data_IF_239357470122
#
_entry.id   IF_239357470122
#
_cell.length_a   1.000
_cell.length_b   1.000
_cell.length_c   1.000
_cell.angle_alpha   90.00
_cell.angle_beta   90.00
_cell.angle_gamma   90.00
#
_symmetry.space_group_name_H-M   'P 1'
#
loop_
_entity.id
_entity.type
_entity.pdbx_description
1 polymer ?
#
# COMPACT_ATOMS: atom_id res chain seq x y z
N UNK A 1 -12.71 -10.67 7.83
CA UNK A 1 -11.88 -9.84 6.39
C UNK A 1 -11.42 -8.41 6.75
N UNK A 2 -10.44 -8.12 6.59
CA UNK A 2 -10.12 -6.46 6.36
C UNK A 2 -9.42 -6.02 5.03
N UNK A 3 -10.34 -4.91 5.14
CA UNK A 3 -10.47 -4.62 4.07
C UNK A 3 -9.56 -2.75 4.19
N UNK A 4 -8.95 -2.13 3.28
CA UNK A 4 -9.19 -0.91 3.15
C UNK A 4 -8.01 0.16 2.19
N UNK A 5 -8.00 0.99 1.94
CA UNK A 5 -6.96 1.71 1.35
C UNK A 5 -6.62 2.85 1.87
N UNK A 6 -5.11 2.44 3.01
CA UNK A 6 -4.85 3.19 3.57
C UNK A 6 -3.91 4.73 2.27
N UNK A 7 -4.09 5.75 3.09
CA UNK A 7 -3.98 6.88 2.06
C UNK A 7 -2.21 7.22 2.26
N UNK A 8 -1.83 7.43 0.97
CA UNK A 8 -0.16 7.64 0.60
C UNK A 8 0.25 8.50 0.08
N UNK A 9 -0.48 9.78 0.77
CA UNK A 9 -0.62 10.96 -0.38
C UNK A 9 1.03 11.60 -1.29
N UNK A 10 2.18 11.27 -0.09
CA UNK A 10 3.64 11.55 -0.27
C UNK A 10 3.74 11.03 -1.53
N UNK A 11 3.16 10.10 -2.37
CA UNK A 11 3.57 9.42 -3.17
C UNK A 11 3.29 10.16 -4.78
N UNK A 12 1.80 11.10 -4.35
CA UNK A 12 1.49 11.76 -5.66
C UNK A 12 2.66 12.42 -6.69
N UNK A 13 2.29 12.88 -7.96
CA UNK A 13 2.76 13.03 -8.86
C UNK A 13 2.97 14.97 -8.59
N UNK A 14 1.86 14.99 -7.99
CA UNK A 14 1.34 16.81 -7.43
C UNK A 14 2.43 17.21 -5.98
N UNK A 15 2.67 15.98 -5.80
CA UNK A 15 4.12 16.53 -4.76
C UNK A 15 5.15 17.15 -4.65
N UNK A 16 5.46 18.26 -5.10
CA UNK A 16 7.04 19.00 -4.95
C UNK A 16 8.21 18.20 -4.32
N UNK A 17 7.98 18.03 -3.22
CA UNK A 17 8.60 17.84 -2.27
C UNK A 17 8.19 16.12 -1.62
N UNK A 18 8.68 15.60 -2.61
CA UNK A 18 8.51 13.84 -2.18
C UNK A 18 9.77 13.19 -1.78
N UNK A 19 9.66 12.32 -0.79
CA UNK A 19 11.12 11.91 0.14
C UNK A 19 11.36 10.62 -0.74
N UNK A 20 12.19 10.17 -1.57
CA UNK A 20 12.43 9.21 -2.56
C UNK A 20 13.24 8.29 -1.62
N UNK A 21 13.97 8.96 -0.71
CA UNK A 21 15.52 8.06 -0.42
C UNK A 21 14.44 7.29 0.75
N UNK A 22 13.33 7.66 1.80
CA UNK A 22 12.82 7.51 2.68
C UNK A 22 11.48 7.92 2.65
N UNK A 23 10.95 6.98 1.88
CA UNK A 23 9.11 6.98 1.92
C UNK A 23 8.24 6.92 3.07
N UNK A 24 8.97 5.98 4.10
CA UNK A 24 8.23 5.83 5.24
C UNK A 24 8.14 6.86 6.31
N UNK A 25 9.17 7.37 5.87
CA UNK A 25 9.72 8.83 7.26
C UNK A 25 8.57 9.76 6.64
N UNK A 26 8.18 9.70 6.03
CA UNK A 26 7.10 10.66 4.90
C UNK A 26 5.69 10.55 5.73
N UNK A 27 5.61 11.30 6.82
CA UNK A 27 3.93 11.59 7.33
C UNK A 27 2.88 10.96 6.53
N UNK A 28 2.96 11.93 5.34
CA UNK A 28 1.57 11.30 4.79
C UNK A 28 1.23 9.92 3.96
N UNK A 29 2.48 8.92 4.50
CA UNK A 29 2.05 7.37 4.24
C UNK A 29 2.45 6.90 5.46
N UNK A 30 2.62 7.25 6.32
CA UNK A 30 2.69 6.43 7.42
C UNK A 30 1.23 5.55 7.52
N UNK A 31 0.35 6.07 7.38
CA UNK A 31 -1.27 5.24 7.16
C UNK A 31 -0.72 3.92 6.81
N UNK A 32 -0.09 3.78 5.82
CA UNK A 32 0.37 2.34 5.31
C UNK A 32 1.01 1.09 6.89
N UNK A 33 1.59 1.88 7.22
CA UNK A 33 2.11 1.19 8.72
C UNK A 33 1.36 1.03 9.68
N UNK A 34 0.29 1.69 9.71
CA UNK A 34 -0.83 1.33 10.63
C UNK A 34 -1.58 0.20 10.42
N UNK A 35 -2.26 0.42 8.89
CA UNK A 35 -2.84 -0.55 8.11
C UNK A 35 -2.33 -2.03 8.19
N UNK A 36 -1.11 -1.97 8.44
CA UNK A 36 -0.59 -3.40 8.61
C UNK A 36 -0.21 -3.68 10.45
N UNK A 37 0.01 -2.83 10.71
CA UNK A 37 -0.02 -3.24 12.36
C UNK A 37 -1.50 -3.66 12.98
N UNK A 38 -2.52 -3.25 12.34
CA UNK A 38 -3.71 -3.15 12.38
C UNK A 38 -4.26 -5.13 11.74
N UNK A 39 -3.29 -5.17 10.76
CA UNK A 39 -3.60 -6.57 9.90
C UNK A 39 -2.57 -7.41 11.00
N UNK A 40 -1.45 -7.26 11.28
CA UNK A 40 -1.22 -7.71 12.25
C UNK A 40 -1.14 -8.13 13.57
N UNK A 41 -2.15 -7.56 14.00
CA UNK A 41 -2.63 -7.67 15.54
C UNK A 41 -3.90 -8.39 15.37
N UNK A 42 -5.11 -8.38 14.16
CA UNK A 42 -6.19 -9.05 14.25
C UNK A 42 -6.16 -9.80 13.61
N UNK A 43 -4.72 -10.61 13.07
CA UNK A 43 -4.84 -11.93 12.06
C UNK A 43 -5.91 -12.58 11.22
N UNK A 44 -6.44 -11.70 10.33
CA UNK A 44 -7.62 -11.55 9.65
C UNK A 44 -7.17 -13.03 8.98
N UNK A 45 -7.97 -14.17 8.23
CA UNK A 45 -8.16 -14.77 7.13
C UNK A 45 -7.52 -14.47 5.71
N UNK A 46 -8.03 -12.82 5.61
CA UNK A 46 -8.49 -12.32 4.29
C UNK A 46 -8.15 -11.20 4.62
N UNK A 47 -7.07 -10.23 3.54
CA UNK A 47 -7.29 -8.94 3.89
C UNK A 47 -6.94 -8.41 2.49
N UNK A 48 -7.64 -7.25 2.33
CA UNK A 48 -7.85 -6.76 0.61
C UNK A 48 -7.09 -5.31 0.95
N UNK A 49 -5.92 -5.20 -0.03
CA UNK A 49 -5.00 -3.64 0.08
C UNK A 49 -5.94 -2.84 -1.14
N UNK A 50 -6.48 -1.75 -1.35
CA UNK A 50 -6.52 -0.53 -2.92
C UNK A 50 -5.51 0.81 -2.44
N UNK A 51 -5.06 0.62 -3.81
CA UNK A 51 -4.54 2.11 -3.45
C UNK A 51 -3.98 2.53 -4.79
N UNK A 52 -3.74 3.66 -5.28
CA UNK A 52 -3.03 4.24 -6.50
C UNK A 52 -1.91 3.39 -7.16
N UNK A 53 -2.33 3.55 -8.30
CA UNK A 53 -0.85 2.62 -9.44
C UNK A 53 0.45 3.55 -8.95
N UNK A 54 0.34 4.42 -8.31
CA UNK A 54 1.95 5.15 -8.17
C UNK A 54 2.49 4.92 -6.87
N UNK A 55 1.85 3.56 -6.19
CA UNK A 55 2.41 3.12 -5.15
C UNK A 55 3.48 2.39 -5.83
N UNK A 56 3.35 1.90 -7.30
CA UNK A 56 4.44 0.82 -7.62
C UNK A 56 5.43 1.49 -8.69
N UNK A 57 5.16 3.10 -8.31
CA UNK A 57 5.98 3.65 -9.76
C UNK A 57 6.87 4.14 -8.76
N UNK A 58 6.65 5.32 -7.70
CA UNK A 58 7.37 6.02 -6.80
C UNK A 58 8.26 5.28 -6.16
N UNK A 59 9.74 5.74 -5.69
CA UNK A 59 10.88 5.21 -5.19
C UNK A 59 11.07 3.73 -5.74
N UNK A 60 11.07 3.12 -6.69
CA UNK A 60 10.89 2.11 -7.58
C UNK A 60 10.00 1.03 -6.67
N UNK A 61 8.56 1.02 -6.57
CA UNK A 61 7.55 0.83 -5.81
C UNK A 61 8.31 0.46 -4.78
N UNK A 62 8.82 1.25 -3.91
CA UNK A 62 9.10 0.76 -2.35
C UNK A 62 7.63 0.77 -1.68
N UNK A 63 7.08 1.20 -1.25
CA UNK A 63 5.53 0.70 -0.44
C UNK A 63 4.89 -0.12 -0.80
N UNK A 64 5.08 -0.29 -2.29
CA UNK A 64 4.12 -1.52 -2.60
C UNK A 64 4.97 -3.10 -2.53
N UNK A 65 6.33 -2.79 -2.33
CA UNK A 65 6.84 -3.97 -2.09
C UNK A 65 7.24 -4.19 -1.01
N UNK A 66 7.09 -3.21 0.27
CA UNK A 66 7.21 -2.50 1.62
C UNK A 66 5.69 -3.52 2.07
N UNK A 67 4.66 -3.31 1.48
CA UNK A 67 2.87 -3.92 1.81
C UNK A 67 3.01 -5.12 1.51
N UNK A 68 3.48 -6.16 0.43
CA UNK A 68 3.79 -7.14 -0.01
C UNK A 68 4.61 -8.00 0.62
N UNK A 69 5.94 -7.55 0.86
CA UNK A 69 6.71 -7.98 2.16
C UNK A 69 6.02 -8.65 3.72
N UNK A 70 5.22 -7.46 4.32
CA UNK A 70 4.81 -7.39 4.94
C UNK A 70 3.76 -8.48 5.30
N UNK A 71 2.77 -8.63 4.63
CA UNK A 71 1.86 -9.61 4.33
C UNK A 71 2.65 -10.90 3.99
N UNK A 72 3.54 -11.06 3.24
CA UNK A 72 4.42 -12.56 3.59
C UNK A 72 5.17 -13.02 4.74
N UNK A 73 5.82 -11.54 5.44
CA UNK A 73 6.35 -11.78 6.59
C UNK A 73 5.63 -12.76 8.01
N UNK A 74 3.79 -11.92 7.68
CA UNK A 74 2.79 -12.64 8.47
C UNK A 74 2.73 -13.53 8.14
N UNK A 75 2.96 -14.27 7.10
CA UNK A 75 2.59 -16.06 6.40
C UNK A 75 1.26 -15.74 5.60
N UNK A 76 0.75 -15.02 5.30
CA UNK A 76 -0.73 -14.85 4.17
C UNK A 76 0.21 -15.41 2.98
N UNK A 77 -0.82 -15.73 2.30
CA UNK A 77 -0.12 -15.99 1.05
C UNK A 77 -0.66 -14.65 0.45
N UNK A 78 -0.03 -13.70 -0.58
CA UNK A 78 -0.23 -12.67 -1.20
C UNK A 78 0.02 -12.61 -2.73
N UNK A 79 -0.98 -12.03 -3.49
CA UNK A 79 -0.62 -11.33 -4.76
C UNK A 79 -1.12 -9.80 -5.08
N UNK A 80 -0.64 -9.09 -5.57
CA UNK A 80 -0.75 -8.46 -6.36
C UNK A 80 -1.61 -8.05 -7.75
N UNK A 81 -2.41 -7.02 -7.77
CA UNK A 81 -3.05 -6.93 -8.80
C UNK A 81 -3.36 -5.16 -9.70
N UNK A 82 -3.50 -5.10 -10.79
CA UNK A 82 -4.32 -3.55 -11.11
C UNK A 82 -5.26 -3.96 -12.02
N UNK A 83 -6.04 -3.12 -11.61
CA UNK A 83 -7.58 -3.32 -11.96
C UNK A 83 -8.01 -2.08 -12.59
N UNK A 84 -8.68 -2.40 -13.63
CA UNK A 84 -9.13 -0.66 -14.24
C UNK A 84 -10.60 -0.77 -14.36
N UNK A 85 -11.14 0.23 -14.02
CA UNK A 85 -12.52 0.14 -12.99
C UNK A 85 -13.28 -0.22 -14.45
N UNK A 86 -12.94 0.59 -15.85
CA UNK A 86 -13.48 1.09 -17.05
C UNK A 86 -13.87 -0.49 -17.79
N UNK A 87 -13.30 -1.62 -17.17
CA UNK A 87 -13.19 -3.03 -17.67
C UNK A 87 -14.44 -3.75 -16.99
N UNK A 88 -15.18 -2.72 -16.41
CA UNK A 88 -16.43 -3.32 -15.09
C UNK A 88 -17.52 -2.27 -15.29
N UNK A 89 -17.65 -1.51 -16.20
CA UNK A 89 -18.66 -1.13 -16.55
C UNK A 89 -18.63 0.44 -16.20
N UNK A 90 -18.18 1.20 -15.26
CA UNK A 90 -17.84 2.04 -15.22
C UNK A 90 -17.02 3.68 -15.69
#
# INVERSE_FOLDING_TARGET
>A
MVCGGPPCQGISGLNRFRNYNEPLEDDRNKQLVVFMDVVNYLRPKYVLMENVVDILKFADGFLGRYALSRLVSMRCQARLGLMVAGCYGV
#
